data_IF_244018428580
#
_entry.id   IF_244018428580
#
_cell.length_a   1.000
_cell.length_b   1.000
_cell.length_c   1.000
_cell.angle_alpha   90.00
_cell.angle_beta   90.00
_cell.angle_gamma   90.00
#
_symmetry.space_group_name_H-M   'P 1'
#
loop_
_entity.id
_entity.type
_entity.pdbx_description
1 polymer ?
#
# COMPACT_ATOMS: atom_id res chain seq x y z
N UNK A 1 -18.40 4.66 24.73
CA UNK A 1 -19.12 3.04 25.05
C UNK A 1 -18.38 2.19 26.46
N UNK A 2 -19.06 2.19 27.14
CA UNK A 2 -18.13 1.11 28.12
C UNK A 2 -17.65 -0.20 27.15
N UNK A 3 -16.70 -0.85 27.70
CA UNK A 3 -16.43 -2.35 26.84
C UNK A 3 -17.45 -3.30 26.90
N UNK A 4 -18.64 -3.21 27.72
CA UNK A 4 -19.56 -4.38 27.39
C UNK A 4 -20.81 -3.17 26.37
N UNK A 5 -20.65 -2.21 26.51
CA UNK A 5 -21.65 -1.62 25.24
C UNK A 5 -20.93 -1.88 24.05
N UNK A 6 -19.35 -1.89 24.07
CA UNK A 6 -18.13 -2.08 22.91
C UNK A 6 -19.01 -3.90 22.18
N UNK A 7 -18.72 -4.20 23.28
CA UNK A 7 -18.84 -5.99 22.95
C UNK A 7 -19.79 -6.19 23.04
N UNK A 8 -21.21 -5.61 22.91
CA UNK A 8 -22.79 -6.10 22.91
C UNK A 8 -23.40 -5.51 21.38
N UNK A 9 -23.02 -4.30 21.46
CA UNK A 9 -23.32 -3.80 20.16
C UNK A 9 -22.44 -2.43 19.03
N UNK A 10 -22.02 -1.60 20.00
CA UNK A 10 -20.60 -0.71 19.75
C UNK A 10 -20.26 -1.30 18.58
N UNK A 11 -19.26 -2.18 18.67
CA UNK A 11 -18.39 -2.60 17.05
C UNK A 11 -19.08 -2.90 15.65
N UNK A 12 -20.34 -3.06 15.92
CA UNK A 12 -21.22 -2.85 14.92
C UNK A 12 -21.82 -1.73 13.85
N UNK A 13 -21.70 -0.55 14.90
CA UNK A 13 -22.08 1.18 14.44
C UNK A 13 -20.92 1.25 13.37
N UNK A 14 -19.50 0.84 13.12
CA UNK A 14 -18.68 1.33 12.02
C UNK A 14 -19.19 0.73 10.77
N UNK A 15 -19.44 -0.57 11.20
CA UNK A 15 -19.76 -1.57 9.98
C UNK A 15 -21.30 -1.08 9.44
N UNK A 16 -22.11 -0.71 10.30
CA UNK A 16 -23.91 -0.17 9.67
C UNK A 16 -23.31 1.39 9.20
N UNK A 17 -22.38 2.13 9.55
CA UNK A 17 -21.81 3.09 9.14
C UNK A 17 -21.77 3.03 7.25
N UNK A 18 -20.64 2.18 7.28
CA UNK A 18 -19.91 1.75 5.61
C UNK A 18 -21.15 1.39 5.48
N UNK A 19 -22.17 1.04 5.85
CA UNK A 19 -23.49 1.27 4.24
C UNK A 19 -24.04 1.76 3.67
N UNK A 20 -23.84 3.14 4.44
CA UNK A 20 -23.85 4.58 3.37
C UNK A 20 -22.39 4.34 2.22
N UNK A 21 -21.17 4.08 2.26
CA UNK A 21 -20.66 4.41 1.58
C UNK A 21 -20.52 3.08 0.34
N UNK A 22 -21.03 2.43 0.66
CA UNK A 22 -21.64 0.86 -0.13
C UNK A 22 -22.97 1.64 -0.53
N UNK A 23 -24.16 2.21 -0.61
CA UNK A 23 -24.49 2.96 -1.20
C UNK A 23 -24.36 4.31 -2.13
N UNK A 24 -23.10 5.08 -1.91
CA UNK A 24 -22.53 6.07 -2.58
C UNK A 24 -21.68 5.21 -3.52
N UNK A 25 -21.01 4.18 -3.41
CA UNK A 25 -20.10 3.34 -4.42
C UNK A 25 -21.10 3.04 -5.16
N UNK A 26 -22.25 2.35 -4.96
CA UNK A 26 -23.07 1.88 -5.98
C UNK A 26 -23.96 3.35 -6.84
N UNK A 27 -24.46 4.11 -6.50
CA UNK A 27 -25.00 4.87 -7.19
C UNK A 27 -23.66 5.33 -7.90
N UNK A 28 -22.24 5.90 -7.94
CA UNK A 28 -21.24 6.33 -8.21
C UNK A 28 -20.89 5.04 -9.67
N UNK A 29 -21.07 4.08 -9.32
CA UNK A 29 -20.99 2.78 -10.59
C UNK A 29 -21.86 2.92 -11.05
N UNK A 30 -22.95 3.13 -11.17
CA UNK A 30 -24.45 3.04 -11.70
C UNK A 30 -24.67 4.15 -12.95
N UNK A 31 -23.95 5.15 -12.26
CA UNK A 31 -23.66 6.22 -13.20
C UNK A 31 -22.12 6.80 -13.78
N UNK A 32 -21.19 5.59 -13.64
CA UNK A 32 -19.90 6.00 -14.33
C UNK A 32 -20.32 5.07 -15.69
N UNK A 33 -20.05 6.03 -16.98
CA UNK A 33 -20.11 5.35 -17.97
C UNK A 33 -18.51 4.18 -18.37
N UNK A 34 -18.24 3.24 -19.03
CA UNK A 34 -17.31 2.56 -19.50
C UNK A 34 -15.86 3.97 -20.40
N UNK A 35 -14.77 3.92 -19.83
CA UNK A 35 -13.78 4.49 -20.07
C UNK A 35 -13.85 4.41 -21.16
N UNK A 36 -13.33 5.67 -22.56
CA UNK A 36 -13.43 5.50 -23.57
C UNK A 36 -12.16 4.60 -24.13
N UNK A 37 -10.83 4.38 -23.08
CA UNK A 37 -9.86 3.40 -23.63
C UNK A 37 -10.54 1.60 -23.70
N UNK A 38 -11.27 1.39 -22.78
CA UNK A 38 -12.10 0.44 -22.64
C UNK A 38 -13.05 -0.14 -23.98
N UNK A 39 -13.78 1.15 -23.91
CA UNK A 39 -14.68 0.95 -25.39
C UNK A 39 -13.69 1.08 -26.98
N UNK A 40 -12.74 1.48 -26.85
CA UNK A 40 -11.82 1.30 -27.92
C UNK A 40 -11.10 -0.34 -27.82
N UNK A 41 -10.95 -0.80 -26.85
CA UNK A 41 -10.91 -2.24 -26.59
C UNK A 41 -11.51 -3.40 -27.10
N UNK A 42 -12.78 -3.17 -27.08
CA UNK A 42 -13.93 -4.18 -26.82
C UNK A 42 -14.03 -3.64 -29.00
N UNK A 43 -14.30 -2.34 -29.09
CA UNK A 43 -14.30 -2.53 -30.32
C UNK A 43 -13.25 -2.99 -31.60
N UNK A 44 -11.69 -2.90 -31.26
CA UNK A 44 -10.64 -3.69 -31.93
C UNK A 44 -10.79 -5.64 -30.71
N UNK A 45 -11.97 -5.88 -30.55
CA UNK A 45 -11.88 -7.23 -30.19
C UNK A 45 -10.86 -7.69 -29.59
N UNK A 46 -10.18 -6.89 -28.64
CA UNK A 46 -9.36 -7.22 -27.74
C UNK A 46 -9.08 -8.03 -26.22
N UNK A 47 -10.45 -8.48 -26.19
CA UNK A 47 -10.88 -9.31 -25.49
C UNK A 47 -10.44 -10.24 -25.16
N UNK A 48 -9.89 -10.71 -23.98
CA UNK A 48 -9.16 -12.12 -23.33
C UNK A 48 -10.41 -12.80 -22.97
N UNK A 49 -10.38 -13.90 -23.19
CA UNK A 49 -11.34 -15.06 -22.90
C UNK A 49 -11.30 -15.81 -21.68
N UNK A 50 -9.85 -15.91 -21.07
CA UNK A 50 -9.46 -16.00 -19.91
C UNK A 50 -8.18 -15.25 -19.23
N UNK A 51 -8.40 -14.38 -18.55
CA UNK A 51 -7.80 -12.64 -18.36
C UNK A 51 -6.78 -13.04 -17.10
N UNK A 52 -6.92 -14.34 -16.46
CA UNK A 52 -6.18 -14.79 -15.02
C UNK A 52 -5.02 -14.98 -15.99
N UNK A 53 -5.24 -16.40 -16.76
CA UNK A 53 -4.20 -17.55 -17.43
C UNK A 53 -3.61 -16.65 -18.15
N UNK A 54 -3.86 -15.12 -18.81
CA UNK A 54 -3.15 -14.96 -19.72
C UNK A 54 -2.13 -14.07 -19.16
N UNK A 55 -2.30 -13.12 -17.58
CA UNK A 55 -1.60 -12.65 -17.12
C UNK A 55 -0.54 -13.60 -16.72
N UNK A 56 -0.71 -15.11 -15.81
CA UNK A 56 0.32 -15.56 -15.32
C UNK A 56 1.29 -16.11 -16.89
N UNK A 57 0.95 -16.65 -18.10
CA UNK A 57 1.68 -17.54 -19.05
C UNK A 57 2.35 -15.91 -20.21
N UNK A 58 1.33 -14.62 -20.05
CA UNK A 58 2.39 -13.29 -20.87
C UNK A 58 2.74 -12.31 -19.97
N UNK A 59 2.43 -12.01 -18.87
CA UNK A 59 2.49 -11.16 -18.31
C UNK A 59 3.14 -11.00 -16.83
N UNK A 60 3.80 -12.58 -16.70
CA UNK A 60 4.38 -12.82 -15.32
C UNK A 60 4.98 -11.84 -14.55
N UNK A 61 5.92 -11.32 -15.39
CA UNK A 61 7.04 -10.16 -14.79
C UNK A 61 6.21 -9.21 -14.71
N UNK A 62 5.28 -8.77 -15.37
CA UNK A 62 4.24 -7.52 -14.59
C UNK A 62 3.87 -8.06 -13.67
N UNK A 63 3.17 -9.14 -13.20
CA UNK A 63 2.76 -9.53 -12.30
C UNK A 63 3.44 -9.56 -11.19
N UNK A 64 4.76 -10.00 -11.49
CA UNK A 64 6.01 -10.14 -10.14
C UNK A 64 6.47 -8.79 -9.93
N UNK A 65 6.74 -7.89 -10.52
CA UNK A 65 7.20 -6.87 -10.50
C UNK A 65 6.37 -5.72 -9.53
N UNK A 66 4.92 -5.53 -9.98
CA UNK A 66 3.50 -5.10 -9.68
C UNK A 66 3.42 -5.57 -8.09
N UNK A 67 3.37 -7.02 -7.70
CA UNK A 67 3.74 -7.43 -6.60
C UNK A 67 4.51 -6.89 -5.45
N UNK A 68 5.89 -7.04 -5.96
CA UNK A 68 6.72 -6.66 -5.07
C UNK A 68 6.89 -4.91 -5.40
N UNK A 69 6.59 -4.11 -6.08
CA UNK A 69 6.40 -2.78 -6.28
C UNK A 69 5.62 -2.33 -5.33
N UNK A 70 4.18 -3.24 -4.61
CA UNK A 70 3.48 -2.91 -3.66
C UNK A 70 3.97 -3.05 -2.15
N UNK A 71 4.89 -4.15 -2.16
CA UNK A 71 5.06 -5.18 -0.99
C UNK A 71 5.14 -3.81 0.25
N UNK A 72 6.17 -2.85 0.06
CA UNK A 72 6.60 -1.94 1.28
C UNK A 72 5.74 -0.99 1.68
N UNK A 73 4.55 -0.53 1.09
CA UNK A 73 3.59 0.18 1.63
C UNK A 73 2.60 -0.83 2.40
N UNK A 74 1.96 -2.18 2.16
CA UNK A 74 1.84 -3.12 2.61
C UNK A 74 2.19 -3.25 4.22
N UNK A 75 3.53 -3.97 4.19
CA UNK A 75 4.19 -4.17 5.26
C UNK A 75 4.56 -2.97 5.69
N UNK A 76 4.57 -1.24 5.72
CA UNK A 76 4.21 -0.36 6.43
C UNK A 76 3.23 -0.44 6.85
N UNK A 77 2.10 -0.06 6.58
CA UNK A 77 0.43 -0.61 6.82
C UNK A 77 0.68 -1.33 8.27
N UNK A 78 1.04 -2.81 7.78
CA UNK A 78 0.79 -3.33 9.00
C UNK A 78 1.97 -3.30 10.27
N UNK A 79 3.01 -2.45 9.89
CA UNK A 79 4.18 -2.44 10.95
C UNK A 79 3.24 -0.95 11.85
N UNK A 80 2.42 -0.36 11.02
CA UNK A 80 2.23 1.14 11.45
C UNK A 80 0.93 0.93 12.43
N UNK A 81 0.11 -0.07 12.33
CA UNK A 81 -1.48 -0.19 12.44
C UNK A 81 -1.50 -1.67 13.37
N UNK A 82 -0.71 -2.13 13.18
CA UNK A 82 -1.32 -3.37 13.95
C UNK A 82 0.09 -4.26 14.95
N UNK A 83 1.43 -4.25 14.20
CA UNK A 83 2.34 -4.28 15.09
C UNK A 83 2.36 -2.85 15.86
N UNK A 84 2.59 -1.69 15.58
CA UNK A 84 3.16 -0.32 16.82
C UNK A 84 1.92 -0.59 17.37
N UNK A 85 0.50 -0.68 17.51
CA UNK A 85 -0.37 -1.10 18.45
C UNK A 85 0.24 -2.22 19.32
N UNK A 86 0.63 -3.43 19.14
CA UNK A 86 0.59 -4.61 19.91
C UNK A 86 1.54 -4.55 20.72
N UNK A 87 3.12 -4.41 19.74
CA UNK A 87 4.29 -3.46 20.66
C UNK A 87 4.22 -2.58 21.67
N UNK A 88 3.35 -1.40 21.44
CA UNK A 88 3.17 -0.49 22.54
C UNK A 88 2.98 -0.87 23.80
N UNK A 89 1.99 -2.08 23.23
CA UNK A 89 0.77 -2.22 24.87
C UNK A 89 1.70 -2.95 25.57
N UNK A 90 2.30 -4.02 24.70
CA UNK A 90 3.12 -5.06 25.46
C UNK A 90 3.84 -5.13 25.81
N UNK A 91 4.98 -3.81 24.90
CA UNK A 91 6.56 -3.63 25.56
C UNK A 91 6.79 -2.64 25.44
N UNK A 92 6.40 -1.17 25.58
CA UNK A 92 6.26 -0.07 25.99
C UNK A 92 5.46 0.70 26.93
N UNK A 93 4.54 0.01 27.83
CA UNK A 93 4.20 0.49 28.87
C UNK A 93 2.65 0.90 28.22
N UNK A 94 2.41 1.16 27.06
CA UNK A 94 1.15 2.00 26.82
C UNK A 94 0.57 1.02 27.09
N UNK A 95 -0.82 2.20 27.79
CA UNK A 95 -2.25 1.60 27.74
C UNK A 95 -2.95 1.58 26.77
N UNK A 96 -3.77 0.82 25.92
CA UNK A 96 -4.83 0.88 24.65
C UNK A 96 -5.29 2.00 24.99
N UNK A 97 -5.84 2.86 25.60
CA UNK A 97 -6.38 3.96 25.67
C UNK A 97 -5.56 5.67 25.72
N UNK A 98 -4.41 5.24 25.88
CA UNK A 98 -2.67 6.01 25.14
C UNK A 98 -2.52 5.61 23.95
N UNK A 99 -2.53 4.88 23.73
CA UNK A 99 -1.66 4.45 22.18
C UNK A 99 -2.77 4.67 20.69
N UNK A 100 -4.01 4.17 21.25
CA UNK A 100 -5.16 4.79 20.56
C UNK A 100 -5.01 6.25 19.75
N UNK A 101 -5.09 6.89 20.36
CA UNK A 101 -5.31 8.53 20.09
C UNK A 101 -3.91 8.76 19.03
N UNK A 102 -2.66 8.40 19.87
CA UNK A 102 -1.28 8.44 18.84
C UNK A 102 -1.59 7.97 17.66
N UNK A 103 -2.01 6.79 17.71
CA UNK A 103 -2.44 6.14 15.75
C UNK A 103 -3.47 7.12 15.24
N UNK A 104 -4.61 7.52 16.08
CA UNK A 104 -5.68 8.60 14.97
C UNK A 104 -4.69 9.44 14.86
N UNK A 105 -4.13 10.81 15.63
CA UNK A 105 -3.08 11.20 14.71
C UNK A 105 -2.27 11.06 13.74
N UNK A 106 -1.30 9.91 13.52
CA UNK A 106 -1.08 9.27 12.73
C UNK A 106 -1.78 8.82 11.09
N UNK A 107 -2.69 8.66 11.62
CA UNK A 107 -4.29 8.03 10.26
C UNK A 107 -4.57 9.46 9.53
N UNK A 108 -4.36 11.02 10.38
CA UNK A 108 -4.96 12.01 10.11
C UNK A 108 -3.78 12.43 9.26
N UNK A 109 -2.46 12.11 9.63
CA UNK A 109 -1.51 12.26 8.39
C UNK A 109 -1.47 11.97 6.89
N UNK A 110 -1.85 10.40 7.55
CA UNK A 110 -1.88 9.38 6.55
C UNK A 110 -3.18 10.31 4.78
N UNK A 111 -4.25 10.54 5.74
CA UNK A 111 -5.28 10.91 5.06
C UNK A 111 -4.85 12.18 4.54
N UNK A 112 -4.16 13.20 4.91
CA UNK A 112 -4.04 14.01 3.91
C UNK A 112 -2.45 14.36 3.53
N UNK A 113 -1.82 13.17 3.61
CA UNK A 113 -0.73 13.23 2.64
C UNK A 113 -0.91 12.28 1.13
N UNK A 114 -2.39 11.31 1.24
CA UNK A 114 -3.07 10.95 -0.24
C UNK A 114 -3.14 11.98 -1.10
N UNK A 115 -3.65 12.82 -1.00
CA UNK A 115 -4.07 13.75 -1.83
C UNK A 115 -2.79 14.58 -2.27
N UNK A 116 -2.16 14.57 -1.43
CA UNK A 116 -0.57 15.51 -1.65
C UNK A 116 0.57 14.60 -2.46
N UNK A 117 0.38 13.33 -2.00
CA UNK A 117 1.45 12.54 -3.33
C UNK A 117 0.43 11.97 -4.66
N UNK A 118 -0.68 12.09 -4.80
CA UNK A 118 -1.36 12.34 -6.13
C UNK A 118 -0.92 13.48 -6.95
N UNK A 119 -0.69 14.77 -6.35
CA UNK A 119 -0.75 16.21 -6.94
C UNK A 119 0.84 16.02 -6.93
N UNK A 120 1.54 15.50 -6.54
CA UNK A 120 3.06 15.71 -7.11
C UNK A 120 3.29 14.10 -8.02
N UNK A 121 2.76 12.97 -7.55
CA UNK A 121 2.49 12.50 -8.80
C UNK A 121 2.13 12.75 -10.29
N UNK A 122 1.24 13.42 -10.25
CA UNK A 122 0.90 14.23 -11.52
C UNK A 122 1.38 14.91 -11.81
N UNK A 123 2.53 15.62 -11.83
CA UNK A 123 3.65 16.65 -11.90
C UNK A 123 5.07 16.17 -12.28
N UNK A 124 5.36 15.40 -10.87
CA UNK A 124 6.81 14.68 -11.04
C UNK A 124 6.78 12.75 -11.61
N UNK A 125 5.48 12.22 -12.32
CA UNK A 125 5.69 11.24 -12.68
C UNK A 125 5.47 9.90 -11.41
N UNK A 126 4.53 9.41 -11.58
CA UNK A 126 3.92 8.22 -10.29
C UNK A 126 4.73 7.39 -9.80
N UNK A 127 6.07 7.09 -10.93
CA UNK A 127 6.74 5.56 -11.37
C UNK A 127 7.93 6.94 -10.12
N UNK A 128 8.02 8.04 -10.13
CA UNK A 128 9.07 8.56 -9.71
C UNK A 128 8.59 9.14 -8.23
N UNK A 129 7.57 9.28 -7.78
CA UNK A 129 7.10 9.72 -6.64
C UNK A 129 7.09 8.36 -5.48
N UNK A 130 6.56 7.11 -6.19
CA UNK A 130 6.99 5.87 -5.44
C UNK A 130 8.44 5.62 -5.16
N UNK A 131 9.23 5.76 -5.77
CA UNK A 131 10.62 5.64 -5.74
C UNK A 131 11.27 6.64 -4.87
N UNK A 132 10.99 7.93 -4.80
CA UNK A 132 11.09 8.96 -3.52
C UNK A 132 10.09 8.15 -2.10
N UNK A 133 9.47 7.81 -2.33
CA UNK A 133 8.28 8.00 -1.16
C UNK A 133 9.15 6.03 -0.84
N UNK A 134 9.26 4.85 -1.49
CA UNK A 134 10.01 3.95 -1.18
C UNK A 134 11.30 4.15 -0.21
N UNK A 135 12.26 4.89 -1.08
CA UNK A 135 13.27 5.43 -0.73
C UNK A 135 13.17 5.94 0.98
N UNK A 136 12.25 6.85 0.87
CA UNK A 136 11.92 7.59 2.72
C UNK A 136 11.82 6.39 3.47
N UNK A 137 11.03 5.44 2.88
CA UNK A 137 10.38 4.14 3.59
C UNK A 137 11.85 3.46 4.15
N UNK A 138 12.54 3.38 3.91
CA UNK A 138 13.51 2.54 3.85
C UNK A 138 14.43 2.88 4.91
N UNK A 139 14.85 4.51 4.51
CA UNK A 139 15.36 5.37 6.14
C UNK A 139 14.86 5.39 7.07
N UNK A 140 13.22 5.53 6.91
CA UNK A 140 12.43 5.62 8.12
C UNK A 140 12.46 4.09 8.83
N UNK A 141 13.09 3.16 8.10
CA UNK A 141 13.37 1.63 9.06
C UNK A 141 14.65 2.20 10.45
N UNK A 142 15.49 3.21 10.15
CA UNK A 142 16.71 3.62 10.92
C UNK A 142 15.98 4.29 12.24
N UNK A 143 14.85 4.77 12.18
CA UNK A 143 13.85 5.47 13.06
C UNK A 143 13.25 4.58 14.02
N UNK A 144 13.02 3.56 14.10
CA UNK A 144 12.18 2.40 14.49
C UNK A 144 13.23 2.15 16.41
N UNK A 145 14.57 2.51 16.48
CA UNK A 145 15.07 1.84 17.74
C UNK A 145 14.92 3.45 18.78
N UNK A 146 15.51 4.78 17.84
CA UNK A 146 15.62 6.10 18.20
C UNK A 146 14.17 6.44 18.16
N UNK A 147 13.00 6.33 17.68
CA UNK A 147 11.71 6.81 17.84
C UNK A 147 10.80 6.42 18.95
N UNK A 148 10.63 5.22 18.15
CA UNK A 148 9.81 3.98 18.74
C UNK A 148 10.21 3.03 19.87
N UNK A 149 11.19 2.58 19.79
CA UNK A 149 12.26 2.23 21.05
C UNK A 149 12.40 2.47 22.16
N UNK A 150 12.44 3.77 21.96
CA UNK A 150 12.43 4.84 23.61
C UNK A 150 11.06 4.70 24.35
N UNK A 151 9.98 4.43 23.89
CA UNK A 151 9.19 4.40 24.66
C UNK A 151 8.67 5.77 25.11
N UNK A 152 8.99 6.77 24.57
CA UNK A 152 9.11 8.38 24.77
C UNK A 152 7.35 8.74 24.34
N UNK A 153 6.26 9.26 24.60
CA UNK A 153 5.38 9.29 24.03
C UNK A 153 5.73 10.62 22.83
N UNK A 154 6.33 11.17 22.97
CA UNK A 154 6.70 12.07 21.80
C UNK A 154 7.41 12.16 20.54
N UNK A 155 8.37 11.08 20.86
CA UNK A 155 9.07 10.17 20.15
C UNK A 155 8.14 9.04 19.37
N UNK A 156 7.30 8.49 19.50
CA UNK A 156 6.18 7.54 19.42
C UNK A 156 5.33 8.38 18.57
N UNK A 157 4.46 9.49 19.09
CA UNK A 157 3.71 10.17 17.99
C UNK A 157 4.40 10.18 16.82
N UNK A 158 5.97 11.20 16.78
CA UNK A 158 6.49 11.34 16.27
C UNK A 158 6.94 10.40 15.17
N UNK A 159 6.70 9.20 15.34
CA UNK A 159 7.13 8.05 14.53
C UNK A 159 6.01 7.52 13.98
N UNK A 160 4.86 7.43 14.51
CA UNK A 160 3.83 7.23 13.92
C UNK A 160 3.03 8.44 12.86
N UNK A 161 3.36 9.49 13.03
CA UNK A 161 3.35 10.57 12.08
C UNK A 161 3.95 10.06 10.88
N UNK A 162 5.22 10.14 11.08
CA UNK A 162 6.12 10.15 9.61
C UNK A 162 5.46 8.56 9.50
N UNK A 163 5.53 7.65 9.80
CA UNK A 163 5.37 6.19 9.27
C UNK A 163 4.10 6.44 8.42
N UNK A 164 2.70 6.77 9.20
CA UNK A 164 1.36 7.04 8.12
C UNK A 164 1.81 7.97 7.38
N UNK A 165 2.45 9.37 7.64
CA UNK A 165 2.47 10.11 6.71
C UNK A 165 3.15 9.48 4.84
N UNK A 166 3.77 8.77 5.34
CA UNK A 166 4.93 8.10 4.16
C UNK A 166 4.07 6.99 3.43
N UNK A 167 3.45 6.82 4.38
CA UNK A 167 2.69 5.28 3.92
C UNK A 167 1.24 6.03 2.92
N UNK A 168 1.13 6.68 3.21
CA UNK A 168 -0.02 8.18 2.49
C UNK A 168 0.71 8.48 1.33
N UNK A 169 2.08 9.02 0.89
CA UNK A 169 2.45 9.49 -0.25
C UNK A 169 3.10 8.22 -1.03
N UNK A 170 3.09 6.91 -0.65
CA UNK A 170 2.63 5.94 -1.58
C UNK A 170 1.24 5.37 -1.87
N UNK A 171 0.50 5.68 -1.28
CA UNK A 171 -0.61 5.01 -1.76
C UNK A 171 -1.70 5.73 -2.14
N UNK A 172 -1.64 7.03 -2.70
CA UNK A 172 -1.98 7.73 -3.92
C UNK A 172 -2.08 7.53 -5.49
N UNK A 173 -0.27 7.42 -5.63
CA UNK A 173 -0.28 7.19 -6.82
C UNK A 173 -0.04 5.30 -7.06
N UNK A 174 -0.44 4.46 -6.56
CA UNK A 174 0.39 3.08 -6.16
C UNK A 174 -0.75 2.29 -7.06
N UNK A 175 -1.87 2.90 -7.27
CA UNK A 175 -3.38 1.77 -7.72
C UNK A 175 -3.04 2.39 -9.50
N UNK A 176 -2.77 3.32 -9.49
CA UNK A 176 -2.81 3.48 -10.71
C UNK A 176 -1.24 3.69 -11.72
N UNK A 177 0.04 3.39 -10.94
CA UNK A 177 1.47 3.02 -11.26
C UNK A 177 1.23 1.63 -11.61
N UNK A 178 0.68 0.72 -10.64
CA UNK A 178 0.32 -0.65 -10.94
C UNK A 178 -0.41 -1.25 -12.17
N UNK A 179 -1.57 -0.50 -12.31
CA UNK A 179 -2.31 -0.60 -13.70
C UNK A 179 -1.79 -0.42 -14.53
N UNK A 180 -1.12 0.95 -15.32
CA UNK A 180 -0.53 1.15 -16.43
C UNK A 180 0.29 0.29 -17.06
N UNK A 181 1.20 -0.31 -16.14
CA UNK A 181 1.95 -1.51 -17.35
C UNK A 181 1.00 -2.23 -18.19
N UNK A 182 -0.04 -3.01 -17.19
CA UNK A 182 -0.67 -4.05 -17.80
C UNK A 182 -1.48 -3.51 -19.21
N UNK A 183 -2.21 -4.22 -20.30
CA UNK A 183 -2.72 -4.51 -21.58
C UNK A 183 -4.30 -4.13 -21.08
N UNK A 184 -4.80 -3.39 -21.52
CA UNK A 184 -6.23 -2.97 -20.74
C UNK A 184 -7.06 -4.32 -20.70
N UNK A 185 -6.94 -5.29 -21.85
CA UNK A 185 -7.75 -6.47 -21.77
C UNK A 185 -7.26 -7.29 -20.46
N UNK A 186 -6.62 -7.09 -19.79
CA UNK A 186 -5.68 -7.70 -18.57
C UNK A 186 -5.58 -6.66 -17.29
N UNK A 187 -5.88 -5.69 -17.36
CA UNK A 187 -5.41 -4.31 -16.35
C UNK A 187 -5.83 -4.94 -15.37
N UNK A 188 -7.35 -5.07 -15.51
CA UNK A 188 -8.17 -5.57 -14.04
C UNK A 188 -7.81 -6.72 -13.13
N UNK A 189 -7.88 -7.65 -14.57
CA UNK A 189 -6.88 -8.86 -13.42
C UNK A 189 -5.68 -9.07 -12.79
N UNK A 190 -4.69 -8.44 -13.92
CA UNK A 190 -3.47 -8.03 -13.52
C UNK A 190 -2.94 -7.17 -12.32
N UNK A 191 -3.78 -6.10 -11.80
CA UNK A 191 -3.15 -5.29 -10.99
C UNK A 191 -4.20 -5.77 -9.44
N UNK A 192 -5.33 -6.69 -10.03
CA UNK A 192 -6.06 -7.41 -8.86
C UNK A 192 -5.01 -8.13 -8.12
N UNK A 193 -4.44 -9.31 -9.16
CA UNK A 193 -3.75 -9.47 -8.40
C UNK A 193 -2.65 -9.46 -8.43
N UNK A 194 -1.40 -8.58 -8.68
CA UNK A 194 -0.36 -7.84 -7.87
C UNK A 194 -0.76 -7.36 -6.78
N UNK A 195 -1.41 -6.69 -6.53
CA UNK A 195 -2.39 -5.99 -5.41
C UNK A 195 -2.43 -6.92 -4.12
N UNK A 196 -3.55 -8.05 -4.44
CA UNK A 196 -3.43 -8.82 -3.47
C UNK A 196 -2.24 -9.57 -2.86
N UNK A 197 -1.15 -10.36 -4.01
CA UNK A 197 -0.26 -10.84 -3.76
C UNK A 197 0.70 -10.09 -2.86
N UNK A 198 0.61 -8.69 -2.71
CA UNK A 198 1.42 -7.77 -1.96
C UNK A 198 0.86 -7.98 -0.62
N UNK A 199 -0.34 -7.88 -0.94
CA UNK A 199 -1.04 -8.25 0.16
C UNK A 199 -0.94 -9.63 1.02
N UNK A 200 -0.75 -10.34 0.74
CA UNK A 200 -0.57 -11.48 1.19
C UNK A 200 1.10 -11.67 1.76
N UNK A 201 1.56 -11.13 0.75
CA UNK A 201 3.17 -11.13 1.52
C UNK A 201 3.77 -10.36 2.61
N UNK A 202 2.89 -8.95 2.11
CA UNK A 202 2.69 -7.94 3.31
C UNK A 202 2.65 -7.47 3.93
N UNK A 203 1.07 -7.98 4.44
CA UNK A 203 0.21 -7.86 5.35
C UNK A 203 -0.07 -8.92 6.12
N UNK A 204 0.00 -10.03 5.71
CA UNK A 204 -0.43 -11.18 6.41
C UNK A 204 1.08 -11.82 7.49
N UNK A 205 2.26 -11.71 6.96
CA UNK A 205 3.57 -12.21 7.42
C UNK A 205 4.04 -10.87 8.62
N UNK A 206 3.76 -9.95 8.06
CA UNK A 206 4.25 -8.72 8.65
C UNK A 206 4.51 -8.50 10.02
N UNK A 207 3.16 -8.20 10.70
CA UNK A 207 2.64 -8.22 12.40
C UNK A 207 3.81 -9.42 12.87
N UNK A 208 3.44 -10.51 12.32
CA UNK A 208 4.13 -11.99 12.71
C UNK A 208 5.96 -11.99 12.89
N UNK A 209 6.25 -11.45 11.81
CA UNK A 209 7.16 -11.06 11.26
C UNK A 209 8.27 -10.18 12.29
N UNK A 210 7.72 -9.33 12.55
CA UNK A 210 8.16 -8.36 13.00
C UNK A 210 7.90 -8.08 14.63
N UNK A 211 6.83 -8.70 15.32
CA UNK A 211 6.97 -9.29 16.33
C UNK A 211 8.20 -10.30 17.07
N UNK A 212 8.21 -11.27 16.29
CA UNK A 212 9.45 -11.91 16.08
C UNK A 212 10.51 -11.76 16.17
N UNK A 213 11.41 -11.15 14.85
CA UNK A 213 12.36 -9.60 14.98
C UNK A 213 12.58 -8.86 16.25
N UNK A 214 11.45 -8.17 16.43
CA UNK A 214 11.27 -7.57 17.79
C UNK A 214 11.77 -7.95 19.47
N UNK A 215 11.22 -9.43 19.34
CA UNK A 215 11.37 -10.05 20.95
C UNK A 215 13.12 -10.80 20.72
N UNK A 216 13.20 -11.14 19.73
CA UNK A 216 15.06 -12.26 19.53
C UNK A 216 16.02 -11.45 19.04
N UNK A 217 15.40 -10.15 18.19
CA UNK A 217 16.97 -9.76 17.79
C UNK A 217 16.70 -8.01 18.08
N UNK A 218 15.56 -7.14 18.80
CA UNK A 218 15.44 -6.31 19.06
C UNK A 218 14.62 -5.29 18.17
N UNK A 219 13.95 -4.12 18.59
CA UNK A 219 13.32 -3.02 17.49
C UNK A 219 13.75 -3.00 16.56
N UNK A 220 15.19 -2.76 16.49
CA UNK A 220 16.15 -2.23 15.38
C UNK A 220 15.96 -3.31 13.82
N UNK A 221 15.87 -4.60 14.51
CA UNK A 221 15.65 -5.71 13.29
C UNK A 221 14.34 -5.37 12.61
N UNK A 222 13.18 -5.14 13.39
CA UNK A 222 11.91 -4.81 12.29
C UNK A 222 12.13 -3.61 11.40
N UNK A 223 12.64 -2.54 11.59
CA UNK A 223 13.28 -1.86 11.17
C UNK A 223 14.16 -1.91 9.89
N UNK A 224 15.33 -2.99 10.22
CA UNK A 224 15.77 -3.47 9.08
C UNK A 224 15.16 -4.64 7.53
N UNK A 225 13.83 -5.68 8.53
CA UNK A 225 13.20 -5.55 8.04
C UNK A 225 12.06 -4.80 7.00
N UNK A 226 11.82 -3.75 7.75
CA UNK A 226 10.93 -2.17 6.88
C UNK A 226 12.28 -2.29 5.07
N UNK A 227 13.23 -1.94 5.91
CA UNK A 227 14.05 -1.49 4.87
C UNK A 227 14.66 -2.31 4.17
N UNK A 228 14.73 -3.96 4.09
CA UNK A 228 14.61 -4.77 3.35
C UNK A 228 13.22 -4.66 2.21
N UNK A 229 12.46 -4.69 2.69
CA UNK A 229 10.97 -4.33 1.84
C UNK A 229 11.05 -3.52 0.93
N UNK A 230 11.55 -2.31 1.76
CA UNK A 230 12.08 -1.09 0.69
C UNK A 230 12.68 -0.83 -0.34
N UNK A 231 13.55 -2.03 -0.07
CA UNK A 231 15.03 -2.09 -0.97
C UNK A 231 14.25 -3.52 -2.42
N UNK A 232 13.46 -4.30 -1.64
CA UNK A 232 12.85 -5.75 -2.95
C UNK A 232 11.83 -4.24 -4.06
N UNK A 233 11.00 -3.67 -3.13
CA UNK A 233 10.01 -2.54 -3.57
C UNK A 233 10.61 -1.83 -4.64
N UNK A 234 11.49 -0.90 -3.97
CA UNK A 234 12.74 -0.25 -5.32
C UNK A 234 13.06 -0.45 -5.97
N UNK A 235 13.57 -1.83 -6.23
CA UNK A 235 13.82 -2.45 -7.24
C UNK A 235 13.03 -2.80 -8.08
N UNK A 236 11.78 -3.61 -7.45
CA UNK A 236 10.61 -4.02 -9.03
C UNK A 236 9.72 -2.71 -9.51
N UNK A 237 9.93 -1.57 -8.79
CA UNK A 237 9.28 -0.16 -9.35
C UNK A 237 10.51 -0.15 -10.26
N UNK A 238 11.89 -0.15 -10.37
CA UNK A 238 12.77 0.33 -11.76
C UNK A 238 12.63 -0.96 -12.50
N UNK A 239 12.39 -2.15 -12.23
CA UNK A 239 12.25 -3.44 -12.90
C UNK A 239 11.02 -2.80 -14.36
N UNK A 240 9.91 -2.47 -13.25
CA UNK A 240 8.51 -2.47 -14.26
C UNK A 240 8.45 -1.26 -14.77
N UNK A 241 9.59 -0.13 -14.49
CA UNK A 241 9.41 1.10 -15.52
C UNK A 241 10.37 0.44 -16.51
N UNK A 242 11.57 -0.57 -16.81
CA UNK A 242 12.29 -0.75 -17.60
C UNK A 242 11.17 -1.99 -18.70
N UNK A 243 10.52 -2.59 -18.34
CA UNK A 243 9.49 -3.39 -19.10
C UNK A 243 8.26 -2.34 -19.39
N UNK A 244 8.08 -0.81 -19.00
CA UNK A 244 7.00 -0.05 -20.24
C UNK A 244 7.90 0.70 -20.74
N UNK A 245 9.41 0.93 -21.00
CA UNK A 245 9.80 1.62 -21.33
C UNK A 245 10.42 0.55 -23.30
N UNK A 246 10.74 -0.75 -23.12
CA UNK A 246 10.95 -1.72 -24.12
C UNK A 246 9.23 -1.95 -24.93
N UNK A 247 7.90 -2.11 -24.36
CA UNK A 247 7.10 -2.29 -24.58
C UNK A 247 6.84 -0.58 -25.86
N UNK A 248 7.17 0.27 -25.12
CA UNK A 248 6.90 1.21 -25.79
C UNK A 248 7.50 1.77 -26.99
N UNK A 249 9.10 1.41 -26.95
CA UNK A 249 10.13 0.80 -28.29
C UNK A 249 9.39 0.14 -29.19
N UNK A 250 8.94 -1.33 -29.03
CA UNK A 250 8.56 -1.98 -30.04
C UNK A 250 7.08 -1.64 -30.05
N UNK A 251 6.48 -0.81 -29.58
CA UNK A 251 5.02 -0.05 -30.41
C UNK A 251 5.32 1.15 -31.26
N UNK A 252 6.41 1.99 -31.26
CA UNK A 252 6.81 2.63 -31.89
C UNK A 252 7.58 2.43 -33.15
N UNK A 253 8.30 1.01 -33.41
CA UNK A 253 8.85 0.30 -34.16
C UNK A 253 7.79 -0.62 -35.03
N UNK A 254 7.06 -0.58 -34.38
CA UNK A 254 6.12 -1.85 -35.36
C UNK A 254 5.06 -0.40 -36.01
N UNK A 255 5.17 0.76 -35.27
CA UNK A 255 4.41 1.70 -36.27
C UNK A 255 5.33 2.61 -37.36
N UNK A 256 6.49 2.41 -37.77
CA UNK A 256 7.41 3.38 -38.24
C UNK A 256 7.21 1.69 -39.78
#
# INVERSE_FOLDING_TARGET
>A
LTDAQFLSFGWRIPFLASALLVLVGLYVRLRISETPAFKKAMENDERVRVPLLTVFSRHALLLVFGTFGALATFVLFYLMTVFALSWGISSLGFTRQQFLPIQMVGVVFFGLTIPLSAWLADRFGRRNMLLWATALIGLFGLLFQPLFGSGETVNVVTFMILGLALMGLTYGPLGTALSEPFPVGVRYTGVSLAFNLAGIFGASLAPYIATTLAKDYGIEAVGFYLAGAALITFLALLGLGRLEAESKRETLAAAA
#
